data_IF_377801571468
#
_entry.id   IF_377801571468
#
_cell.length_a   1.000
_cell.length_b   1.000
_cell.length_c   1.000
_cell.angle_alpha   90.00
_cell.angle_beta   90.00
_cell.angle_gamma   90.00
#
_symmetry.space_group_name_H-M   'P 1'
#
loop_
_entity.id
_entity.type
_entity.pdbx_description
1 polymer ?
#
# COMPACT_ATOMS: atom_id res chain seq x y z
N UNK A 1 2.26 9.54 -19.29
CA UNK A 1 0.57 8.99 -19.99
C UNK A 1 0.02 9.23 -19.44
N UNK A 2 -1.31 10.34 -19.04
CA UNK A 2 -2.26 10.36 -18.11
C UNK A 2 -3.04 9.54 -18.58
N UNK A 3 -3.67 8.64 -17.92
CA UNK A 3 -5.11 7.74 -18.81
C UNK A 3 -6.16 8.97 -18.35
N UNK A 4 -7.24 8.97 -19.19
CA UNK A 4 -8.38 9.94 -18.70
C UNK A 4 -9.07 8.99 -17.85
N UNK A 5 -9.67 8.98 -16.59
CA UNK A 5 -10.33 8.92 -15.91
C UNK A 5 -12.04 9.10 -16.24
N UNK A 6 -12.75 7.57 -16.22
CA UNK A 6 -13.58 6.69 -17.12
C UNK A 6 -14.24 6.63 -15.86
N UNK A 7 -15.74 6.34 -16.21
CA UNK A 7 -17.01 5.34 -15.20
C UNK A 7 -16.75 4.32 -15.40
N UNK A 8 -16.26 3.28 -14.32
CA UNK A 8 -17.00 1.81 -14.66
C UNK A 8 -18.16 1.86 -13.67
N UNK A 9 -19.24 0.78 -14.17
CA UNK A 9 -19.93 0.13 -13.52
C UNK A 9 -19.63 -0.98 -12.58
N UNK A 10 -20.02 -0.73 -11.27
CA UNK A 10 -20.12 -1.64 -10.19
C UNK A 10 -21.04 -2.64 -10.05
N UNK A 11 -20.63 -4.06 -10.14
CA UNK A 11 -21.74 -5.47 -10.04
C UNK A 11 -22.13 -5.33 -8.58
N UNK A 12 -21.44 -5.26 -7.53
CA UNK A 12 -22.14 -5.03 -6.07
C UNK A 12 -21.73 -4.56 -5.42
N UNK A 13 -21.77 -3.59 -4.30
CA UNK A 13 -21.50 -2.69 -3.25
C UNK A 13 -20.90 -3.78 -2.45
N UNK A 14 -20.27 -3.53 -1.35
CA UNK A 14 -18.96 -4.19 -0.25
C UNK A 14 -20.62 -4.75 0.43
N UNK A 15 -21.58 -3.79 0.83
CA UNK A 15 -22.64 -4.36 1.92
C UNK A 15 -23.45 -5.68 1.39
N UNK A 16 -23.61 -5.83 -0.12
CA UNK A 16 -24.20 -6.61 -1.30
C UNK A 16 -23.32 -7.87 -1.72
N UNK A 17 -22.40 -7.61 -1.35
CA UNK A 17 -20.94 -8.79 -2.03
C UNK A 17 -21.09 -10.00 -0.56
N UNK A 18 -21.16 -11.23 -0.94
CA UNK A 18 -20.98 -12.35 0.08
C UNK A 18 -19.56 -12.59 -0.45
N UNK A 19 -18.55 -12.75 0.89
CA UNK A 19 -17.33 -13.29 0.78
C UNK A 19 -16.88 -14.29 -0.18
N UNK A 20 -17.99 -15.48 -0.35
CA UNK A 20 -18.02 -16.75 -0.54
C UNK A 20 -17.89 -16.90 -2.33
N UNK A 21 -18.44 -15.80 -2.33
CA UNK A 21 -19.21 -16.05 -4.37
C UNK A 21 -17.66 -15.72 -4.65
N UNK A 22 -16.60 -15.02 -4.36
CA UNK A 22 -15.25 -15.17 -5.07
C UNK A 22 -14.13 -16.03 -5.03
N UNK A 23 -13.80 -16.82 -5.48
CA UNK A 23 -12.57 -17.66 -5.47
C UNK A 23 -11.32 -16.98 -5.03
N UNK A 24 -11.22 -15.73 -4.94
CA UNK A 24 -10.25 -14.93 -4.76
C UNK A 24 -10.22 -13.36 -5.16
N UNK A 25 -9.21 -12.53 -4.46
CA UNK A 25 -9.31 -11.09 -4.29
C UNK A 25 -8.36 -10.40 -4.80
N UNK A 26 -8.50 -9.43 -5.56
CA UNK A 26 -7.75 -8.41 -5.84
C UNK A 26 -7.74 -6.88 -5.26
N UNK A 27 -7.00 -6.27 -4.17
CA UNK A 27 -7.36 -4.92 -4.00
C UNK A 27 -6.46 -4.11 -4.45
N UNK A 28 -6.79 -3.21 -5.47
CA UNK A 28 -6.09 -2.28 -6.27
C UNK A 28 -5.60 -1.31 -5.43
N UNK A 29 -4.33 -0.62 -5.74
CA UNK A 29 -3.94 0.92 -5.32
C UNK A 29 -5.35 2.24 -5.49
N UNK A 30 -4.03 2.94 -6.05
CA UNK A 30 -4.80 4.08 -5.89
C UNK A 30 -4.83 5.07 -4.21
N UNK A 31 -4.95 6.31 -4.63
CA UNK A 31 -4.63 7.10 -3.38
C UNK A 31 -6.39 7.11 -2.58
N UNK A 32 -7.53 7.60 -3.17
CA UNK A 32 -8.31 7.74 -2.56
C UNK A 32 -9.69 6.79 -2.03
N UNK A 33 -9.47 5.58 -2.75
CA UNK A 33 -9.99 4.35 -2.70
C UNK A 33 -9.50 3.38 -1.32
N UNK A 34 -8.47 2.96 -1.32
CA UNK A 34 -8.12 2.68 -0.26
C UNK A 34 -8.15 3.52 1.11
N UNK A 35 -7.98 4.59 1.14
CA UNK A 35 -7.88 5.68 1.89
C UNK A 35 -9.63 5.26 2.51
N UNK A 36 -10.61 5.56 1.58
CA UNK A 36 -12.08 5.42 2.23
C UNK A 36 -12.49 3.91 2.95
N UNK A 37 -11.26 3.14 1.84
CA UNK A 37 -12.01 1.53 2.24
C UNK A 37 -11.73 1.44 3.89
N UNK A 38 -9.98 1.96 4.15
CA UNK A 38 -9.29 1.37 5.49
C UNK A 38 -10.23 2.41 6.22
N UNK A 39 -11.29 3.41 5.74
CA UNK A 39 -12.09 3.90 6.82
C UNK A 39 -13.25 3.27 7.26
N UNK A 40 -13.79 2.73 6.43
CA UNK A 40 -15.05 1.68 6.51
C UNK A 40 -14.60 0.62 7.40
N UNK A 41 -15.60 0.29 8.71
CA UNK A 41 -15.77 -0.68 9.11
C UNK A 41 -16.16 -2.07 9.22
N UNK A 42 -17.09 -2.31 7.62
CA UNK A 42 -17.67 -3.37 6.80
C UNK A 42 -16.66 -3.43 5.97
N UNK A 43 -15.54 -2.74 5.21
CA UNK A 43 -14.82 -3.08 4.58
C UNK A 43 -13.51 -3.73 5.50
N UNK A 44 -12.91 -3.39 6.31
CA UNK A 44 -12.07 -4.20 7.37
C UNK A 44 -12.53 -5.46 7.22
N UNK A 45 -14.06 -5.39 7.72
CA UNK A 45 -14.77 -6.87 8.67
C UNK A 45 -14.70 -8.07 7.34
N UNK A 46 -15.13 -7.04 6.28
CA UNK A 46 -15.02 -8.10 4.78
C UNK A 46 -13.32 -8.63 4.32
N UNK A 47 -12.55 -7.91 4.79
CA UNK A 47 -11.13 -7.91 4.53
C UNK A 47 -10.94 -9.74 5.70
N UNK A 48 -11.07 -9.24 6.53
CA UNK A 48 -10.89 -10.02 7.32
C UNK A 48 -11.39 -11.33 7.77
N UNK A 49 -12.83 -11.54 7.24
CA UNK A 49 -13.43 -12.48 6.95
C UNK A 49 -13.02 -13.11 5.57
N UNK A 50 -12.20 -12.52 4.49
CA UNK A 50 -11.15 -13.24 3.46
C UNK A 50 -10.14 -14.19 3.73
N UNK A 51 -9.47 -13.58 4.66
CA UNK A 51 -8.31 -13.88 5.16
C UNK A 51 -8.29 -15.39 6.32
N UNK A 52 -9.25 -15.08 7.03
CA UNK A 52 -9.99 -16.02 7.74
C UNK A 52 -10.56 -17.07 6.81
N UNK A 53 -10.44 -16.90 5.58
CA UNK A 53 -11.69 -18.27 4.93
C UNK A 53 -10.47 -18.96 3.97
N UNK A 54 -8.93 -18.80 3.76
CA UNK A 54 -8.11 -19.20 2.89
C UNK A 54 -7.99 -18.75 1.77
N UNK A 55 -8.91 -17.94 1.66
CA UNK A 55 -9.08 -17.57 0.09
C UNK A 55 -8.30 -16.41 -0.69
N UNK A 56 -7.48 -16.94 -1.57
CA UNK A 56 -6.14 -16.26 -2.21
C UNK A 56 -6.90 -14.61 -2.04
N UNK A 57 -5.89 -13.52 -1.77
CA UNK A 57 -5.77 -12.18 -2.02
C UNK A 57 -4.47 -11.92 -2.26
N UNK A 58 -4.88 -10.58 -3.31
CA UNK A 58 -3.23 -10.07 -3.70
C UNK A 58 -3.93 -8.45 -3.37
N UNK A 59 -2.66 -7.64 -3.10
CA UNK A 59 -2.84 -6.06 -2.97
C UNK A 59 -1.60 -5.42 -3.65
N UNK A 60 -1.90 -4.59 -3.70
CA UNK A 60 -0.48 -3.64 -4.34
C UNK A 60 -0.87 -2.24 -4.00
N UNK A 61 0.15 -1.62 -3.81
CA UNK A 61 0.72 0.10 -3.79
C UNK A 61 -0.01 0.50 -2.32
N UNK A 62 -0.98 0.88 -2.46
CA UNK A 62 -1.87 1.86 -1.29
C UNK A 62 -3.14 0.78 -0.44
N UNK A 63 -3.49 -0.13 -1.42
CA UNK A 63 -4.32 -1.30 -1.08
C UNK A 63 -4.25 -2.45 -0.11
N UNK A 64 -2.65 -2.23 0.54
CA UNK A 64 -2.37 -2.97 1.62
C UNK A 64 -2.86 -2.07 3.24
N UNK A 65 -2.59 -0.83 2.80
CA UNK A 65 -3.40 0.22 3.97
C UNK A 65 -4.55 -0.67 4.56
N UNK A 66 -5.47 -1.23 3.82
CA UNK A 66 -6.68 -1.48 4.62
C UNK A 66 -6.32 -3.04 5.51
N UNK A 67 -5.39 -3.40 4.80
CA UNK A 67 -4.74 -4.72 5.54
C UNK A 67 -4.16 -4.40 6.87
N UNK A 68 -3.26 -3.69 6.75
CA UNK A 68 -2.38 -2.52 8.09
C UNK A 68 -3.31 -2.14 9.30
N UNK A 69 -4.97 -1.72 8.85
CA UNK A 69 -5.97 -1.19 9.42
C UNK A 69 -6.41 -2.42 9.76
N UNK A 70 -6.35 -3.62 9.16
CA UNK A 70 -7.39 -4.60 10.16
C UNK A 70 -6.33 -5.67 10.84
N UNK A 71 -5.35 -5.19 10.76
CA UNK A 71 -4.47 -6.16 11.60
C UNK A 71 -2.94 -6.72 11.23
N UNK A 72 -2.86 -6.68 10.03
CA UNK A 72 -2.13 -6.85 9.42
C UNK A 72 -0.19 -5.97 9.77
N UNK A 73 0.81 -6.70 9.45
CA UNK A 73 2.10 -5.83 9.73
C UNK A 73 2.68 -5.60 8.58
N UNK A 74 3.06 -4.85 8.59
CA UNK A 74 3.83 -3.71 7.55
C UNK A 74 5.31 -4.53 7.19
N UNK A 75 5.44 -4.22 6.05
CA UNK A 75 7.19 -4.75 5.32
C UNK A 75 7.23 -4.11 4.39
N UNK A 76 9.18 -3.51 4.14
CA UNK A 76 9.56 -2.57 3.42
C UNK A 76 10.01 -3.85 2.50
N UNK A 77 9.34 -4.45 1.39
CA UNK A 77 10.01 -5.72 0.16
C UNK A 77 8.95 -5.76 -0.75
N UNK A 78 9.48 -5.87 -1.74
CA UNK A 78 8.64 -5.84 -3.22
C UNK A 78 7.86 -6.61 -3.63
N UNK A 79 7.70 -7.74 -2.78
CA UNK A 79 7.03 -8.59 -2.98
C UNK A 79 6.97 -9.57 -1.49
N UNK A 80 5.87 -9.62 -0.85
CA UNK A 80 5.66 -10.45 0.33
C UNK A 80 4.37 -11.84 -0.01
N UNK A 81 4.89 -12.65 -0.04
CA UNK A 81 3.75 -13.97 0.44
C UNK A 81 3.55 -14.44 1.90
N UNK A 82 2.23 -14.88 2.35
CA UNK A 82 2.38 -14.96 3.41
C UNK A 82 0.84 -16.01 3.65
N UNK A 83 0.64 -16.72 3.38
CA UNK A 83 -0.55 -18.36 3.40
C UNK A 83 -0.91 -17.49 2.02
N UNK A 84 -2.42 -17.48 2.32
CA UNK A 84 -3.44 -16.67 1.48
C UNK A 84 -3.78 -15.14 0.84
N UNK A 85 -2.08 -14.56 1.25
CA UNK A 85 -1.89 -12.84 1.31
C UNK A 85 -0.74 -12.75 -0.09
N UNK A 86 -0.92 -12.24 -1.20
CA UNK A 86 0.37 -11.80 -2.14
C UNK A 86 0.25 -10.26 -1.79
N UNK A 87 1.23 -9.72 -1.18
CA UNK A 87 1.09 -8.00 -1.42
C UNK A 87 2.56 -7.54 -1.99
N UNK A 88 2.42 -6.56 -2.69
CA UNK A 88 3.57 -5.24 -3.38
C UNK A 88 3.49 -3.92 -3.23
N UNK A 89 4.37 -3.27 -2.96
CA UNK A 89 4.70 -1.84 -2.79
C UNK A 89 3.88 -0.72 -4.12
N UNK A 90 4.36 -1.83 -5.15
CA UNK A 90 3.92 -0.39 -6.37
C UNK A 90 4.39 -0.85 -7.37
N UNK A 91 4.04 0.04 -8.73
CA UNK A 91 4.36 -0.03 -10.26
C UNK A 91 5.75 -0.86 -10.10
N UNK A 92 6.49 -0.15 -9.42
CA UNK A 92 7.97 -0.65 -9.32
C UNK A 92 8.18 -1.99 -9.11
N UNK A 93 7.11 -2.36 -8.22
CA UNK A 93 8.15 -3.93 -8.57
C UNK A 93 6.97 -4.97 -9.44
N UNK A 94 6.67 -4.54 -10.48
CA UNK A 94 5.84 -4.86 -11.37
C UNK A 94 6.26 -6.46 -12.06
N UNK A 95 7.39 -6.31 -12.32
CA UNK A 95 8.10 -7.46 -12.52
C UNK A 95 8.44 -8.55 -11.93
N UNK A 96 8.33 -8.45 -10.59
CA UNK A 96 7.96 -9.42 -9.27
C UNK A 96 6.56 -9.66 -8.75
N UNK A 97 6.03 -8.79 -9.09
CA UNK A 97 4.03 -8.99 -8.55
C UNK A 97 3.55 -9.94 -9.51
N UNK A 98 3.68 -9.72 -10.75
CA UNK A 98 3.01 -10.08 -11.51
C UNK A 98 3.27 -11.79 -11.82
N UNK A 99 4.39 -12.49 -11.66
CA UNK A 99 4.50 -14.05 -11.62
C UNK A 99 4.45 -14.30 -10.33
N UNK A 100 4.22 -13.41 -9.31
CA UNK A 100 3.82 -13.48 -7.93
C UNK A 100 2.36 -13.84 -7.95
N UNK A 101 1.64 -13.14 -8.10
CA UNK A 101 -0.04 -13.21 -8.39
C UNK A 101 -0.27 -14.05 -9.45
N UNK A 102 -0.05 -14.36 -10.35
CA UNK A 102 -0.44 -15.29 -11.22
C UNK A 102 0.15 -17.08 -10.66
N UNK A 103 1.19 -17.50 -10.10
CA UNK A 103 1.05 -18.63 -9.02
C UNK A 103 0.47 -18.50 -8.08
N UNK A 104 0.19 -17.80 -7.56
CA UNK A 104 -0.97 -17.24 -6.15
C UNK A 104 -2.29 -17.68 -6.24
N UNK A 105 -2.44 -17.32 -7.78
CA UNK A 105 -4.28 -17.46 -7.97
C UNK A 105 -4.03 -19.04 -8.63
N UNK A 106 -3.18 -19.39 -9.24
CA UNK A 106 -3.05 -21.20 -10.15
C UNK A 106 -2.71 -22.06 -8.92
N UNK A 107 -1.90 -21.50 -7.91
CA UNK A 107 -1.83 -22.43 -6.83
C UNK A 107 -2.18 -22.31 -5.25
N UNK A 108 -3.71 -22.73 -5.48
CA UNK A 108 -4.87 -22.55 -4.66
C UNK A 108 -4.80 -23.33 -3.56
N UNK A 109 -3.32 -23.95 -3.08
CA UNK A 109 -2.65 -24.73 -1.85
C UNK A 109 -1.78 -23.44 -1.03
N UNK A 110 -2.07 -22.73 0.00
CA UNK A 110 -2.16 -21.81 1.07
C UNK A 110 -0.71 -22.28 1.09
N UNK A 111 0.38 -21.69 0.82
CA UNK A 111 2.05 -22.23 1.20
C UNK A 111 1.90 -21.52 2.95
N UNK A 112 2.12 -22.81 3.75
CA UNK A 112 2.29 -22.75 5.61
C UNK A 112 2.77 -21.44 5.74
N UNK A 113 1.57 -20.84 6.64
CA UNK A 113 2.02 -19.76 6.98
C UNK A 113 3.26 -19.65 7.89
N UNK A 114 4.05 -18.42 7.34
CA UNK A 114 5.43 -18.32 7.88
C UNK A 114 5.27 -18.01 9.37
N UNK A 115 5.63 -19.10 10.38
CA UNK A 115 5.17 -18.28 11.67
C UNK A 115 5.80 -17.54 11.82
N UNK A 116 5.72 -16.37 12.78
CA UNK A 116 5.61 -15.48 13.48
C UNK A 116 5.16 -14.67 14.58
N UNK A 117 5.23 -15.55 15.60
CA UNK A 117 4.99 -14.48 16.74
C UNK A 117 5.95 -13.35 16.78
N UNK A 118 5.48 -12.53 17.23
CA UNK A 118 6.28 -10.84 17.30
C UNK A 118 6.47 -10.43 16.05
N UNK A 119 6.04 -9.95 14.80
CA UNK A 119 6.18 -9.09 13.90
C UNK A 119 5.90 -7.98 13.95
N UNK A 120 7.07 -6.63 14.65
CA UNK A 120 6.66 -5.26 14.56
C UNK A 120 7.01 -4.99 13.12
N UNK A 121 6.36 -4.09 12.80
CA UNK A 121 6.00 -3.13 11.80
C UNK A 121 7.43 -2.42 11.04
N UNK A 122 8.05 -3.04 9.75
CA UNK A 122 9.07 -2.16 9.50
C UNK A 122 9.08 -0.57 9.38
N UNK A 123 9.92 0.37 10.35
CA UNK A 123 9.71 1.73 10.34
C UNK A 123 9.49 2.43 9.02
N UNK A 124 8.44 3.45 9.67
CA UNK A 124 7.99 4.27 8.46
C UNK A 124 9.19 5.07 7.82
N UNK A 125 9.61 5.32 6.59
CA UNK A 125 10.12 5.89 5.93
C UNK A 125 9.96 7.98 6.14
N UNK A 126 9.45 7.97 7.25
CA UNK A 126 9.49 9.59 7.58
C UNK A 126 10.62 10.48 8.14
N UNK A 127 11.61 10.25 7.60
CA UNK A 127 13.28 10.83 7.32
C UNK A 127 13.33 10.92 6.15
N UNK A 128 13.83 12.14 5.62
CA UNK A 128 14.48 12.57 4.61
C UNK A 128 15.48 11.45 4.58
N UNK A 129 16.49 11.01 3.45
CA UNK A 129 17.21 10.28 3.83
C UNK A 129 18.33 11.32 4.09
N UNK A 130 19.30 10.84 4.93
CA UNK A 130 20.26 11.32 5.75
C UNK A 130 21.23 12.33 5.13
N UNK A 131 22.13 12.21 4.24
CA UNK A 131 22.76 12.51 3.33
C UNK A 131 22.24 14.16 2.75
N UNK A 132 20.79 13.88 2.30
CA UNK A 132 19.75 14.92 1.97
C UNK A 132 19.61 16.74 3.33
N UNK A 133 19.65 16.00 4.33
CA UNK A 133 19.65 16.59 5.64
C UNK A 133 20.93 16.97 5.75
N UNK A 134 22.10 15.81 6.09
CA UNK A 134 23.37 16.77 6.12
C UNK A 134 23.75 18.05 5.04
N UNK A 135 23.36 17.58 3.92
CA UNK A 135 24.12 18.84 2.75
C UNK A 135 23.15 19.90 3.22
N UNK A 136 21.90 19.99 3.82
CA UNK A 136 21.28 21.11 4.42
C UNK A 136 21.79 21.88 5.44
N UNK A 137 22.31 21.35 6.09
CA UNK A 137 23.22 21.80 7.12
C UNK A 137 24.23 22.50 6.51
N UNK A 138 24.72 22.38 4.91
CA UNK A 138 25.64 23.20 4.92
C UNK A 138 25.03 24.23 3.52
N UNK A 139 23.90 24.46 3.58
CA UNK A 139 23.54 25.50 2.77
C UNK A 139 23.33 26.50 3.45
N UNK A 140 23.66 27.93 3.23
CA UNK A 140 23.55 29.48 4.17
C UNK A 140 21.81 29.32 4.23
N UNK A 141 21.87 29.58 5.19
CA UNK A 141 20.75 29.88 6.02
C UNK A 141 20.60 30.85 5.41
N UNK A 142 19.02 30.77 4.62
CA UNK A 142 18.18 32.10 4.32
C UNK A 142 18.15 33.42 5.18
N UNK A 143 18.07 34.94 5.24
CA UNK A 143 17.63 35.77 5.68
C UNK A 143 16.03 35.78 5.57
N UNK A 144 15.46 36.28 6.21
CA UNK A 144 14.12 36.53 6.39
C UNK A 144 13.71 36.66 5.38
N UNK A 145 13.56 38.35 4.44
CA UNK A 145 13.84 38.15 2.88
C UNK A 145 13.65 36.74 2.48
N UNK A 146 15.12 36.32 2.14
CA UNK A 146 15.18 35.70 1.07
C UNK A 146 14.22 34.01 1.57
N UNK A 147 14.20 33.96 2.85
CA UNK A 147 13.15 32.99 3.22
C UNK A 147 11.31 32.90 2.97
N UNK A 148 10.97 34.16 3.01
CA UNK A 148 10.12 34.16 2.01
C UNK A 148 9.53 34.57 0.64
N UNK A 149 10.71 34.51 -0.23
CA UNK A 149 10.80 34.78 -1.61
C UNK A 149 10.82 33.23 -1.66
N UNK A 150 11.82 32.24 -1.05
CA UNK A 150 11.72 31.05 -1.32
C UNK A 150 10.58 30.21 -1.01
N UNK A 151 10.20 30.10 -0.10
CA UNK A 151 8.41 30.04 0.53
C UNK A 151 7.60 30.07 -0.39
N UNK A 152 7.33 31.01 -1.35
CA UNK A 152 6.50 30.81 -2.57
C UNK A 152 6.88 30.30 -3.69
N UNK A 153 8.03 30.14 -4.20
CA UNK A 153 8.46 29.57 -5.45
C UNK A 153 8.62 27.87 -4.52
N UNK A 154 9.38 28.01 -3.67
CA UNK A 154 9.52 26.44 -2.96
C UNK A 154 7.94 25.47 -2.82
N UNK A 155 6.90 26.29 -2.54
CA UNK A 155 5.28 25.82 -2.56
C UNK A 155 4.71 25.47 -3.61
N UNK A 156 5.60 26.64 -5.13
CA UNK A 156 4.77 26.17 -6.48
C UNK A 156 5.65 24.70 -6.82
N UNK A 157 6.93 24.37 -6.14
CA UNK A 157 7.33 23.13 -6.83
C UNK A 157 7.30 22.25 -5.86
N UNK A 158 7.33 21.91 -4.58
CA UNK A 158 7.03 21.22 -3.36
C UNK A 158 5.13 20.29 -3.66
N UNK A 159 4.71 21.09 -3.95
CA UNK A 159 2.73 20.62 -4.73
C UNK A 159 3.11 19.58 -6.26
N UNK A 160 4.41 19.50 -6.80
CA UNK A 160 4.47 19.30 -7.67
C UNK A 160 5.26 18.27 -8.10
N UNK A 161 6.23 18.06 -6.93
CA UNK A 161 7.10 16.68 -6.58
C UNK A 161 6.83 15.59 -5.52
N UNK A 162 5.82 15.65 -4.74
CA UNK A 162 5.53 15.30 -3.96
C UNK A 162 4.62 14.16 -3.76
N UNK A 163 3.78 13.89 -4.85
CA UNK A 163 3.04 13.02 -5.38
C UNK A 163 3.62 11.48 -5.52
N UNK A 164 4.90 11.61 -5.22
CA UNK A 164 5.62 10.27 -5.18
C UNK A 164 6.29 9.39 -4.19
N UNK A 165 5.69 10.07 -3.04
CA UNK A 165 6.83 9.42 -1.90
C UNK A 165 5.94 9.29 -0.59
N UNK A 166 4.51 8.76 -0.64
CA UNK A 166 4.27 8.15 -0.17
C UNK A 166 4.66 6.59 -0.23
N UNK A 167 5.68 6.09 1.32
CA UNK A 167 5.62 5.04 1.59
C UNK A 167 4.74 3.78 1.19
N UNK A 168 5.18 3.11 -0.03
CA UNK A 168 4.47 2.05 -0.72
C UNK A 168 5.44 1.09 -0.36
N UNK A 169 4.50 0.17 0.38
CA UNK A 169 5.38 -1.37 1.02
C UNK A 169 4.36 -2.75 1.24
N UNK A 170 4.52 -3.52 1.43
CA UNK A 170 4.08 -5.06 1.52
C UNK A 170 3.42 -5.26 2.61
N UNK A 171 2.92 -6.07 2.85
CA UNK A 171 2.41 -6.47 4.21
C UNK A 171 1.86 -8.05 4.59
N UNK A 172 2.09 -8.41 5.68
CA UNK A 172 2.15 -9.70 6.25
C UNK A 172 0.62 -9.84 6.91
N UNK A 173 0.14 -11.50 7.64
CA UNK A 173 -0.26 -11.03 8.54
C UNK A 173 0.41 -11.57 9.80
N UNK A 174 -0.50 -10.50 11.11
CA UNK A 174 0.12 -10.56 11.94
C UNK A 174 -0.74 -12.29 13.15
N UNK A 175 0.00 -13.43 12.89
CA UNK A 175 -1.00 -13.97 14.20
C UNK A 175 -0.64 -14.05 15.27
#
# INVERSE_FOLDING_TARGET
MIVRATRIGVDKTISGADPTDCNGHLLPGGFISPDLLRQSAEARQFVRELVDRDKPIATLCHGPWVLASSGATWLNRDVVKDGNLVTSRGPQDMTLFIPAIIDHFADTAPEAPAAATGRVSDPQLNSPVGWAVAALRWSPKPSIPGALAGLMAGACRYVSTTRDACGVASVSLSS
#
